data_IF_768120473658
#
_entry.id   IF_768120473658
#
_cell.length_a   1.000
_cell.length_b   1.000
_cell.length_c   1.000
_cell.angle_alpha   90.00
_cell.angle_beta   90.00
_cell.angle_gamma   90.00
#
_symmetry.space_group_name_H-M   'P 1'
#
loop_
_entity.id
_entity.type
_entity.pdbx_description
1 polymer ?
#
# COMPACT_ATOMS: atom_id res chain seq x y z
N UNK A 1 5.54 12.12 -13.99
CA UNK A 1 4.46 12.14 -13.92
C UNK A 1 5.20 11.91 -14.14
N UNK A 2 5.09 11.97 -14.14
CA UNK A 2 5.08 11.89 -14.18
C UNK A 2 5.45 11.88 -14.17
N UNK A 3 5.21 12.17 -14.43
CA UNK A 3 5.00 12.38 -14.38
C UNK A 3 5.89 11.74 -14.28
N UNK A 4 5.98 11.89 -14.09
CA UNK A 4 5.73 12.05 -14.15
C UNK A 4 5.51 11.80 -14.21
N UNK A 5 6.14 12.56 -14.40
CA UNK A 5 6.27 12.14 -14.33
C UNK A 5 6.93 12.44 -13.63
N UNK A 6 6.91 12.50 -14.04
CA UNK A 6 7.02 11.99 -13.77
C UNK A 6 7.22 12.19 -13.39
N UNK A 7 7.35 12.87 -13.51
CA UNK A 7 7.24 12.38 -13.48
C UNK A 7 7.35 12.66 -13.15
N UNK A 8 7.52 13.08 -13.16
CA UNK A 8 7.51 13.08 -12.12
C UNK A 8 7.83 13.24 -12.07
N UNK A 9 8.00 13.33 -12.35
CA UNK A 9 8.06 13.38 -12.29
C UNK A 9 8.61 13.24 -11.56
N UNK A 10 8.71 13.81 -11.65
CA UNK A 10 8.47 13.82 -11.15
C UNK A 10 9.59 13.61 -11.25
N UNK A 11 9.49 13.59 -11.24
CA UNK A 11 9.14 13.52 -10.97
C UNK A 11 9.66 13.76 -10.36
N UNK A 12 10.12 13.65 -10.49
CA UNK A 12 9.95 13.85 -10.36
C UNK A 12 10.36 14.11 -10.13
N UNK A 13 11.22 14.88 -10.69
CA UNK A 13 11.26 14.51 -9.92
C UNK A 13 11.29 14.77 -9.51
N UNK A 14 12.13 14.66 -9.80
CA UNK A 14 11.78 14.55 -9.35
C UNK A 14 12.52 14.52 -9.39
N UNK A 15 13.03 14.50 -9.46
CA UNK A 15 13.29 14.48 -9.03
C UNK A 15 13.86 13.95 -8.64
N UNK A 16 14.30 14.29 -9.11
CA UNK A 16 14.18 13.79 -8.79
C UNK A 16 14.74 13.32 -8.53
N UNK A 17 14.82 13.48 -8.99
CA UNK A 17 14.92 12.96 -8.87
C UNK A 17 15.43 12.68 -8.37
N UNK A 18 15.68 12.27 -8.53
CA UNK A 18 15.73 11.87 -8.29
C UNK A 18 16.60 11.28 -8.38
N UNK A 19 17.04 10.82 -8.39
CA UNK A 19 17.15 10.45 -8.07
C UNK A 19 17.54 9.54 -8.43
N UNK A 20 18.44 9.39 -8.51
CA UNK A 20 18.48 8.59 -8.28
C UNK A 20 18.89 7.66 -8.31
N UNK A 21 19.16 6.89 -8.54
CA UNK A 21 19.40 6.40 -8.53
C UNK A 21 18.98 5.36 -8.85
N UNK A 22 19.42 4.69 -8.78
CA UNK A 22 19.29 3.77 -9.30
C UNK A 22 19.02 3.12 -8.87
N UNK A 23 17.69 2.08 -9.71
CA UNK A 23 17.31 1.27 -9.11
C UNK A 23 17.09 1.14 -9.97
N UNK A 24 16.54 0.79 -9.91
CA UNK A 24 16.11 -0.42 -10.48
C UNK A 24 15.00 0.26 -11.23
N UNK A 25 14.86 -0.83 -12.17
CA UNK A 25 13.65 -0.23 -13.25
C UNK A 25 13.12 0.60 -13.14
N UNK A 26 12.20 1.62 -13.89
CA UNK A 26 11.41 2.94 -13.99
C UNK A 26 11.99 3.83 -13.06
N UNK A 27 12.75 3.82 -11.98
CA UNK A 27 13.06 5.13 -11.69
C UNK A 27 12.58 5.34 -10.30
N UNK A 28 11.63 5.19 -10.16
CA UNK A 28 11.34 5.19 -8.31
C UNK A 28 12.52 4.38 -8.22
N UNK A 29 12.38 4.96 -6.43
CA UNK A 29 13.39 4.89 -5.68
C UNK A 29 11.76 3.88 -4.38
N UNK A 30 11.92 2.51 -4.61
CA UNK A 30 10.64 1.88 -3.55
C UNK A 30 11.51 1.61 -2.29
N UNK A 31 11.11 2.66 -1.67
CA UNK A 31 11.17 2.71 -0.39
C UNK A 31 9.93 2.38 0.73
N UNK A 32 9.59 2.06 1.52
CA UNK A 32 8.21 1.63 2.61
C UNK A 32 7.76 3.11 3.09
N UNK A 33 8.39 4.03 2.90
CA UNK A 33 7.81 5.32 3.12
C UNK A 33 7.05 5.79 2.03
N UNK A 34 7.74 5.98 0.59
CA UNK A 34 7.43 6.05 -0.69
C UNK A 34 5.53 5.22 -0.82
N UNK A 35 5.66 4.15 -0.67
CA UNK A 35 4.74 3.10 -0.50
C UNK A 35 3.49 3.72 0.48
N UNK A 36 3.42 4.52 1.52
CA UNK A 36 2.82 5.06 1.94
C UNK A 36 2.14 6.15 1.50
N UNK A 37 3.13 6.90 1.07
CA UNK A 37 2.75 8.10 0.86
C UNK A 37 1.93 8.04 -0.45
N UNK A 38 2.09 7.20 -1.51
CA UNK A 38 1.39 6.70 -3.04
C UNK A 38 -0.10 6.32 -2.43
N UNK A 39 -0.53 5.28 -1.54
CA UNK A 39 -1.31 4.86 -0.38
C UNK A 39 -2.15 5.94 -0.38
N UNK A 40 -1.23 6.94 0.32
CA UNK A 40 -2.48 7.77 1.01
C UNK A 40 -2.98 8.82 0.02
N UNK A 41 -2.59 8.68 -1.48
CA UNK A 41 -2.63 9.72 -2.21
C UNK A 41 -4.41 9.30 -2.52
N UNK A 42 -5.00 8.13 -1.95
CA UNK A 42 -6.55 7.50 -2.64
C UNK A 42 -7.52 7.51 -1.45
N UNK A 43 -6.61 8.27 -0.40
CA UNK A 43 -8.09 8.14 0.91
C UNK A 43 -9.21 9.17 0.67
N UNK A 44 -10.37 8.38 0.65
CA UNK A 44 -11.87 9.04 0.32
C UNK A 44 -12.53 8.61 -0.80
N UNK A 45 -11.14 7.54 -1.96
CA UNK A 45 -12.02 7.01 -2.66
C UNK A 45 -12.76 5.33 -2.06
N UNK A 46 -13.24 5.40 -2.65
CA UNK A 46 -14.32 4.18 -2.57
C UNK A 46 -14.36 2.97 -2.51
N UNK A 47 -14.83 1.97 -1.87
CA UNK A 47 -14.61 0.49 -1.15
C UNK A 47 -15.67 -0.04 -2.26
N UNK A 48 -14.76 -1.14 -3.30
CA UNK A 48 -16.31 -1.96 -3.82
C UNK A 48 -15.36 -3.58 -3.44
N UNK A 49 -16.58 -4.30 -3.34
CA UNK A 49 -16.07 -5.70 -3.33
C UNK A 49 -15.80 -6.95 -4.74
N UNK A 50 -14.74 -6.96 -4.56
CA UNK A 50 -14.19 -7.29 -5.93
C UNK A 50 -13.59 -6.11 -7.01
N UNK A 51 -13.29 -4.78 -6.50
CA UNK A 51 -13.20 -3.97 -7.02
C UNK A 51 -11.15 -3.96 -7.23
N UNK A 52 -10.68 -3.56 -8.08
CA UNK A 52 -9.57 -3.21 -8.46
C UNK A 52 -8.91 -1.75 -9.25
N UNK A 53 -9.89 -0.78 -8.92
CA UNK A 53 -9.85 0.68 -9.09
C UNK A 53 -9.48 1.51 -8.33
N UNK A 54 -8.23 2.13 -8.00
CA UNK A 54 -8.12 3.11 -6.89
C UNK A 54 -8.54 4.28 -7.07
N UNK A 55 -9.23 4.87 -7.97
CA UNK A 55 -10.22 5.55 -7.85
C UNK A 55 -12.04 5.49 -7.87
N UNK A 56 -11.77 4.23 -8.23
CA UNK A 56 -13.89 4.25 -8.51
C UNK A 56 -13.55 2.89 -7.75
N UNK A 57 -12.95 2.35 -7.00
CA UNK A 57 -13.89 1.04 -6.25
C UNK A 57 -12.51 0.28 -5.98
N UNK A 58 -12.34 -0.27 -4.80
CA UNK A 58 -11.60 -1.09 -4.71
C UNK A 58 -11.31 -1.96 -3.29
N UNK A 59 -10.97 -3.24 -3.30
CA UNK A 59 -11.28 -3.72 -2.10
C UNK A 59 -9.84 -3.68 -1.37
N UNK A 60 -10.02 -4.63 -0.71
CA UNK A 60 -8.43 -4.34 0.90
C UNK A 60 -7.32 -5.22 0.19
N UNK A 61 -7.37 -6.28 -0.64
CA UNK A 61 -6.41 -6.79 -1.40
C UNK A 61 -6.09 -6.28 -2.63
N UNK A 62 -6.97 -5.43 -3.24
CA UNK A 62 -7.21 -4.71 -4.17
C UNK A 62 -6.07 -3.93 -4.14
N UNK A 63 -6.43 -2.79 -2.97
CA UNK A 63 -5.56 -1.98 -2.60
C UNK A 63 -4.39 -2.33 -2.78
N UNK A 64 -4.03 -3.21 -1.95
CA UNK A 64 -2.27 -3.75 -1.67
C UNK A 64 -1.67 -3.68 -2.93
N UNK A 65 -2.45 -4.63 -4.12
CA UNK A 65 -2.07 -5.26 -4.92
C UNK A 65 -1.63 -4.23 -5.45
N UNK A 66 -2.70 -3.14 -6.17
CA UNK A 66 -2.46 -1.94 -7.14
C UNK A 66 -1.55 -1.40 -6.76
N UNK A 67 -1.23 -0.80 -5.11
CA UNK A 67 -0.08 0.19 -4.43
C UNK A 67 1.08 -0.76 -5.15
N UNK A 68 1.12 -1.69 -4.59
CA UNK A 68 2.79 -2.35 -4.87
C UNK A 68 3.01 -2.50 -6.25
N UNK A 69 1.85 -2.90 -7.27
CA UNK A 69 1.83 -3.12 -8.32
C UNK A 69 2.69 -1.41 -9.39
N UNK A 70 2.49 -0.62 -8.26
CA UNK A 70 2.55 0.71 -9.13
C UNK A 70 4.42 0.91 -8.85
N UNK A 71 4.63 0.31 -7.93
CA UNK A 71 6.65 0.34 -7.80
C UNK A 71 6.77 -1.15 -8.16
N UNK A 72 6.56 -1.81 -8.73
CA UNK A 72 7.07 -2.92 -9.68
C UNK A 72 6.62 -4.43 -8.94
N UNK A 73 6.10 -4.44 -7.94
CA UNK A 73 6.04 -5.79 -6.91
C UNK A 73 5.07 -6.49 -7.30
N UNK A 74 4.90 -7.51 -8.07
CA UNK A 74 3.58 -8.86 -8.88
C UNK A 74 2.91 -9.20 -7.02
N UNK A 75 1.62 -8.91 -6.56
CA UNK A 75 1.59 -9.59 -5.23
C UNK A 75 0.06 -10.56 -5.41
N UNK A 76 -0.35 -11.18 -5.24
CA UNK A 76 -1.68 -12.18 -5.12
C UNK A 76 -2.69 -11.18 -5.09
N UNK A 77 -3.67 -11.83 -5.70
CA UNK A 77 -5.14 -10.90 -5.64
C UNK A 77 -6.11 -11.15 -4.30
N UNK A 78 -6.03 -12.06 -3.52
CA UNK A 78 -6.59 -12.41 -2.11
C UNK A 78 -5.70 -12.46 -1.31
N UNK A 79 -6.49 -11.57 -0.26
CA UNK A 79 -5.72 -11.16 1.33
C UNK A 79 -5.22 -12.59 2.02
N UNK A 80 -5.86 -13.70 1.81
CA UNK A 80 -5.08 -14.77 2.17
C UNK A 80 -3.74 -15.47 1.93
N UNK A 81 -4.01 -15.34 0.10
CA UNK A 81 -2.93 -15.28 -0.50
C UNK A 81 -1.42 -14.44 0.00
N UNK A 82 -1.53 -13.21 0.35
CA UNK A 82 -0.62 -12.07 0.71
C UNK A 82 -0.14 -12.60 1.88
N UNK A 83 -0.34 -13.26 2.65
CA UNK A 83 0.21 -13.59 4.18
C UNK A 83 1.46 -14.22 3.32
N UNK A 84 1.38 -15.06 2.17
CA UNK A 84 2.86 -15.45 2.19
C UNK A 84 3.88 -14.77 1.07
N UNK A 85 3.39 -13.36 0.97
CA UNK A 85 3.81 -12.45 0.25
C UNK A 85 5.09 -12.20 1.03
N UNK A 86 6.19 -11.67 -0.27
CA UNK A 86 7.79 -11.56 0.59
C UNK A 86 8.78 -12.16 1.44
N UNK A 87 9.01 -11.36 2.64
CA UNK A 87 9.25 -12.15 3.97
C UNK A 87 8.31 -11.78 5.21
N UNK A 88 8.36 -12.89 6.26
CA UNK A 88 7.18 -12.55 7.25
C UNK A 88 8.29 -11.63 8.51
N UNK A 89 7.80 -10.95 8.81
CA UNK A 89 8.43 -10.09 10.31
C UNK A 89 7.98 -9.77 11.37
N UNK A 90 8.05 -10.01 12.43
CA UNK A 90 7.19 -9.72 13.97
C UNK A 90 6.72 -8.39 13.40
N UNK A 91 5.94 -8.43 14.11
CA UNK A 91 4.96 -6.63 14.37
C UNK A 91 6.02 -5.99 14.98
N UNK A 92 6.95 -6.11 15.64
CA UNK A 92 7.50 -4.94 16.34
C UNK A 92 8.96 -4.31 15.66
N UNK A 93 9.27 -5.93 14.53
CA UNK A 93 10.21 -4.81 13.83
C UNK A 93 9.57 -4.59 12.63
N UNK A 94 8.06 -4.32 12.12
CA UNK A 94 7.58 -3.38 11.34
C UNK A 94 7.71 -2.34 11.27
N UNK A 95 7.94 -1.97 9.83
CA UNK A 95 7.69 -0.08 9.53
C UNK A 95 7.17 0.22 8.23
N UNK A 96 6.91 1.40 8.21
CA UNK A 96 6.05 2.11 7.54
C UNK A 96 6.40 1.12 5.80
N UNK A 97 5.15 0.98 5.23
CA UNK A 97 5.08 0.00 3.77
C UNK A 97 5.08 -1.50 4.06
N UNK A 98 5.64 -1.84 5.11
CA UNK A 98 5.26 -3.25 5.21
C UNK A 98 3.47 -3.92 5.16
N UNK A 99 2.99 -4.66 5.10
CA UNK A 99 1.65 -5.06 4.95
C UNK A 99 1.33 -5.98 6.23
N UNK A 100 0.10 -5.77 6.69
CA UNK A 100 -0.68 -6.55 7.95
C UNK A 100 -1.68 -7.30 7.82
N UNK A 101 -1.77 -8.34 7.66
CA UNK A 101 -2.93 -9.38 6.65
C UNK A 101 -3.73 -9.71 8.37
N UNK A 102 -5.11 -9.90 8.28
CA UNK A 102 -5.43 -10.21 9.29
C UNK A 102 -6.51 -11.36 8.50
N UNK A 103 -7.84 -12.20 9.36
CA UNK A 103 -8.41 -13.13 8.81
C UNK A 103 -9.54 -12.23 8.23
N UNK A 104 -9.55 -12.60 6.42
CA UNK A 104 -10.15 -11.87 5.35
C UNK A 104 -9.89 -10.24 5.18
N UNK A 105 -8.71 -9.72 5.55
CA UNK A 105 -8.67 -8.42 5.76
C UNK A 105 -7.06 -7.99 5.47
N UNK A 106 -6.71 -7.18 4.96
CA UNK A 106 -5.02 -6.65 4.89
C UNK A 106 -4.99 -5.03 4.42
N UNK A 107 -3.87 -4.52 5.24
CA UNK A 107 -3.69 -3.51 4.93
C UNK A 107 -2.26 -3.06 5.00
N UNK A 108 -1.56 -1.57 4.89
CA UNK A 108 -0.46 -1.73 4.99
C UNK A 108 -0.42 -0.33 5.89
N UNK A 109 0.53 -1.29 6.71
CA UNK A 109 1.20 -0.10 8.08
C UNK A 109 2.12 1.21 7.58
N UNK A 110 1.32 2.21 8.64
CA UNK A 110 2.15 3.67 7.87
C UNK A 110 3.23 3.83 8.75
N UNK A 111 3.61 3.13 9.89
CA UNK A 111 4.92 2.81 10.82
C UNK A 111 4.92 3.81 12.23
N UNK A 112 3.65 4.74 12.07
CA UNK A 112 3.00 5.06 13.44
C UNK A 112 2.15 4.47 14.41
N UNK A 113 2.39 3.26 13.87
CA UNK A 113 0.95 2.38 14.76
C UNK A 113 -0.20 2.31 14.09
N UNK A 114 -0.54 3.05 12.46
CA UNK A 114 -1.93 2.97 12.18
C UNK A 114 -1.41 1.87 10.75
N UNK A 115 -2.85 2.41 10.20
CA UNK A 115 -3.21 1.71 8.65
C UNK A 115 -3.47 2.73 7.49
N UNK A 116 -3.11 2.24 6.50
CA UNK A 116 -4.20 2.67 5.22
C UNK A 116 -5.09 1.18 4.77
N UNK A 117 -5.75 1.36 4.20
CA UNK A 117 -6.39 0.59 3.99
C UNK A 117 -8.03 0.82 3.04
N UNK A 118 -8.45 0.05 2.08
CA UNK A 118 -9.80 -0.06 1.70
C UNK A 118 -10.40 -0.75 2.97
N UNK A 119 -11.23 -0.09 3.46
CA UNK A 119 -11.73 -0.47 4.93
C UNK A 119 -13.15 -1.80 4.67
N UNK A 120 -14.23 -0.84 4.05
CA UNK A 120 -15.78 -1.52 3.67
C UNK A 120 -16.12 -0.49 2.93
N UNK A 121 -17.59 -1.10 2.72
CA UNK A 121 -18.30 -0.34 2.10
C UNK A 121 -19.15 1.03 2.07
N UNK A 122 -19.11 1.67 3.16
CA UNK A 122 -19.69 2.92 4.01
C UNK A 122 -19.16 3.82 3.15
N UNK A 123 -19.39 4.60 3.16
CA UNK A 123 -19.06 5.97 2.70
C UNK A 123 -18.13 6.69 3.30
N UNK A 124 -16.53 7.52 2.92
CA UNK A 124 -15.90 7.76 3.27
C UNK A 124 -16.65 8.95 4.82
N UNK A 125 -16.08 9.07 5.82
CA UNK A 125 -14.90 8.69 6.46
C UNK A 125 -14.77 6.69 7.25
N UNK A 126 -16.29 6.09 7.27
CA UNK A 126 -16.65 5.11 7.84
C UNK A 126 -15.73 3.87 7.31
N UNK A 127 -15.93 3.99 5.57
CA UNK A 127 -15.78 2.93 4.61
C UNK A 127 -14.43 3.66 4.10
N UNK A 128 -14.48 3.40 2.85
CA UNK A 128 -13.55 3.22 1.58
C UNK A 128 -12.38 3.50 2.08
N UNK A 129 -11.45 3.91 0.98
CA UNK A 129 -9.84 4.07 1.71
C UNK A 129 -9.83 4.61 2.67
N UNK A 130 -8.62 4.38 4.08
CA UNK A 130 -9.24 5.32 4.93
C UNK A 130 -8.23 5.06 5.76
N UNK A 131 -7.13 6.28 6.75
CA UNK A 131 -6.08 5.99 7.65
C UNK A 131 -6.98 5.18 8.92
N UNK A 132 -6.35 4.26 9.61
CA UNK A 132 -7.22 4.00 11.10
C UNK A 132 -5.68 4.06 11.90
N UNK A 133 -6.08 4.48 12.59
CA UNK A 133 -4.80 4.66 13.91
C UNK A 133 -4.01 3.57 15.04
N UNK A 134 -5.07 2.22 14.53
CA UNK A 134 -4.42 1.48 15.17
C UNK A 134 -4.80 -0.19 14.82
N UNK A 135 -3.40 -0.54 13.62
CA UNK A 135 -3.37 -1.67 13.19
C UNK A 135 -3.35 -3.14 14.33
N UNK A 136 -3.17 -2.37 15.23
CA UNK A 136 -3.80 -3.89 16.05
C UNK A 136 -4.90 -3.79 17.02
N UNK A 137 -6.21 -3.30 15.95
CA UNK A 137 -7.83 -3.23 16.51
C UNK A 137 -7.95 -4.50 16.71
N UNK A 138 -7.79 -5.87 15.71
CA UNK A 138 -7.98 -7.49 16.06
C UNK A 138 -6.63 -8.01 15.68
N UNK A 139 -6.63 -9.28 15.70
CA UNK A 139 -5.99 -10.23 15.98
C UNK A 139 -5.12 -10.41 14.28
N UNK A 140 -3.84 -10.35 14.25
CA UNK A 140 -3.35 -10.54 12.67
C UNK A 140 -2.97 -11.55 12.42
N UNK A 141 -2.81 -12.44 11.53
CA UNK A 141 -2.31 -13.53 10.64
C UNK A 141 -0.56 -13.59 11.03
N UNK A 142 -0.38 -12.23 9.94
CA UNK A 142 1.17 -12.40 8.92
C UNK A 142 1.41 -11.00 9.27
N UNK A 143 2.87 -10.42 9.20
CA UNK A 143 3.07 -9.18 9.00
C UNK A 143 4.43 -9.24 7.58
N UNK A 144 4.16 -8.92 6.73
CA UNK A 144 5.24 -9.11 5.46
C UNK A 144 5.71 -8.05 5.13
N UNK A 145 7.31 -8.03 4.72
CA UNK A 145 7.75 -6.76 3.98
C UNK A 145 8.09 -7.12 2.59
N UNK A 146 7.30 -6.69 1.36
CA UNK A 146 7.52 -6.49 0.12
C UNK A 146 8.33 -5.67 -0.05
N UNK A 147 8.97 -4.45 0.23
CA UNK A 147 10.40 -3.42 -0.09
C UNK A 147 11.23 -3.57 1.10
N UNK A 148 12.23 -3.92 0.41
CA UNK A 148 13.26 -3.99 1.57
C UNK A 148 13.93 -2.36 1.89
#
# INVERSE_FOLDING_TARGET
NTTENNDSYTEESSGNDYEEESNAGGGYSATGEAVVAYASQFIGNPYVYGGNSLTNGIDCSGFVQQVFAHFGYSLPRVSDAQAGAGRGISYSESRAGDIIVYSGHVAILTGDGGIVHASNSAPYPQGGIKYSSNALYRPYIAVRRIVD
#
